data_IF_289449786818
#
_entry.id   IF_289449786818
#
_cell.length_a   1.000
_cell.length_b   1.000
_cell.length_c   1.000
_cell.angle_alpha   90.00
_cell.angle_beta   90.00
_cell.angle_gamma   90.00
#
_symmetry.space_group_name_H-M   'P 1'
#
loop_
_entity.id
_entity.type
_entity.pdbx_description
1 polymer ?
#
# COMPACT_ATOMS: atom_id res chain seq x y z
N UNK A 1 12.44 -2.59 16.19
CA UNK A 1 11.07 -3.59 15.82
C UNK A 1 11.11 -3.48 14.35
N UNK A 2 10.88 -4.67 14.00
CA UNK A 2 11.28 -5.01 13.06
C UNK A 2 9.46 -5.14 12.37
N UNK A 3 9.54 -4.31 11.19
CA UNK A 3 8.18 -4.45 10.62
C UNK A 3 8.34 -5.45 9.13
N UNK A 4 7.12 -5.60 8.91
CA UNK A 4 7.41 -6.95 8.34
C UNK A 4 7.23 -6.29 6.56
N UNK A 5 7.96 -7.70 6.01
CA UNK A 5 8.43 -7.24 4.77
C UNK A 5 6.94 -7.03 4.09
N UNK A 6 6.48 -6.00 3.19
CA UNK A 6 5.59 -5.67 2.11
C UNK A 6 5.55 -5.77 0.31
N UNK A 7 5.20 -6.60 0.31
CA UNK A 7 4.60 -7.15 -1.13
C UNK A 7 3.53 -7.32 -1.87
N UNK A 8 3.13 -7.47 -2.77
CA UNK A 8 2.06 -7.33 -3.60
C UNK A 8 1.27 -8.97 -2.90
N UNK A 9 1.67 -9.89 -2.60
CA UNK A 9 0.55 -10.80 -2.31
C UNK A 9 0.02 -10.48 -1.10
N UNK A 10 0.11 -9.38 -0.20
CA UNK A 10 -0.76 -9.01 0.92
C UNK A 10 -2.18 -8.27 0.35
N UNK A 11 -2.89 -9.03 0.97
CA UNK A 11 -4.52 -8.52 0.56
C UNK A 11 -4.84 -7.05 1.12
N UNK A 12 -4.44 -6.74 2.18
CA UNK A 12 -5.01 -5.16 2.45
C UNK A 12 -3.39 -4.79 2.96
N UNK A 13 -3.05 -3.63 2.54
CA UNK A 13 -2.07 -2.75 2.96
C UNK A 13 -2.25 -1.22 3.49
N UNK A 14 -1.97 -1.08 4.95
CA UNK A 14 -2.57 0.44 5.02
C UNK A 14 -1.16 0.95 4.94
N UNK A 15 -1.86 2.25 3.94
CA UNK A 15 -0.43 2.73 3.89
C UNK A 15 0.22 3.82 4.55
N UNK A 16 0.01 3.87 6.53
CA UNK A 16 0.72 3.93 7.10
C UNK A 16 1.57 3.03 7.25
N UNK A 17 1.92 1.93 7.18
CA UNK A 17 2.13 0.63 7.25
C UNK A 17 3.43 0.37 6.42
N UNK A 18 2.60 1.04 5.00
CA UNK A 18 3.51 1.28 3.44
C UNK A 18 4.92 1.84 3.94
N UNK A 19 4.55 2.90 4.43
CA UNK A 19 5.52 4.47 4.71
C UNK A 19 6.55 4.29 6.15
N UNK A 20 5.84 3.59 6.87
CA UNK A 20 6.84 2.42 8.24
C UNK A 20 7.79 1.61 7.61
N UNK A 21 7.22 1.00 6.41
CA UNK A 21 8.40 -0.15 6.04
C UNK A 21 9.37 0.42 5.51
N UNK A 22 8.73 1.56 4.61
CA UNK A 22 10.18 2.31 3.27
C UNK A 22 11.01 2.66 4.38
N UNK A 23 10.54 3.86 5.22
CA UNK A 23 11.68 4.62 6.39
C UNK A 23 12.22 3.45 7.30
N UNK A 24 11.95 2.40 7.77
CA UNK A 24 12.75 1.40 8.02
C UNK A 24 13.51 0.70 7.14
N UNK A 25 13.27 0.31 6.23
CA UNK A 25 14.70 -0.01 4.86
C UNK A 25 14.98 0.93 4.64
N UNK A 26 14.69 1.89 4.60
CA UNK A 26 15.89 3.21 4.34
C UNK A 26 16.85 3.33 5.39
N UNK A 27 16.39 3.70 6.80
CA UNK A 27 17.74 3.47 7.89
C UNK A 27 18.23 1.90 7.15
N UNK A 28 18.01 1.21 7.61
CA UNK A 28 18.55 -0.24 7.69
C UNK A 28 19.55 -0.61 6.47
N UNK A 29 19.29 0.12 5.26
CA UNK A 29 20.55 0.08 4.15
C UNK A 29 20.97 1.20 4.18
N UNK A 30 21.20 2.21 5.15
CA UNK A 30 22.22 2.93 5.43
C UNK A 30 22.97 2.28 6.54
N UNK A 31 22.87 1.24 7.21
CA UNK A 31 23.55 0.67 8.31
C UNK A 31 24.06 -0.89 7.67
N UNK A 32 23.57 -1.64 6.69
CA UNK A 32 23.82 -2.74 5.49
C UNK A 32 23.58 -2.88 4.31
N UNK A 33 23.85 -3.36 3.95
CA UNK A 33 23.94 -3.85 2.40
C UNK A 33 23.20 -4.65 2.67
N UNK A 34 22.11 -4.73 1.87
CA UNK A 34 21.22 -5.96 1.26
C UNK A 34 20.28 -6.07 0.59
N UNK A 35 20.46 -6.76 -0.72
CA UNK A 35 20.18 -6.21 -2.19
C UNK A 35 18.82 -6.70 -1.52
N UNK A 36 18.27 -7.74 -0.72
CA UNK A 36 16.58 -8.12 -0.85
C UNK A 36 15.76 -6.92 -0.10
N UNK A 37 16.78 -6.16 0.56
CA UNK A 37 16.01 -4.89 1.35
C UNK A 37 15.87 -3.94 0.02
N UNK A 38 16.92 -3.93 -1.01
CA UNK A 38 16.66 -2.89 -1.76
C UNK A 38 16.15 -2.72 -2.97
N UNK A 39 15.65 -4.08 -3.08
CA UNK A 39 15.08 -4.58 -4.14
C UNK A 39 13.24 -4.51 -3.67
N UNK A 40 13.38 -4.61 -2.46
CA UNK A 40 11.96 -4.58 -1.59
C UNK A 40 11.58 -2.81 -1.73
N UNK A 41 13.08 -2.10 -1.44
CA UNK A 41 12.55 -0.43 -1.08
C UNK A 41 11.96 0.18 -2.88
N UNK A 42 12.76 -0.46 -3.36
CA UNK A 42 12.71 -0.16 -4.94
C UNK A 42 11.24 -0.15 -4.83
N UNK A 43 10.50 -1.70 -5.05
CA UNK A 43 9.40 -1.97 -5.54
C UNK A 43 8.34 -1.08 -4.50
N UNK A 44 8.58 -0.94 -3.35
CA UNK A 44 7.30 0.29 -2.53
C UNK A 44 7.18 1.38 -2.99
N UNK A 45 8.46 2.22 -3.34
CA UNK A 45 8.98 3.44 -3.94
C UNK A 45 8.23 3.03 -5.14
N UNK A 46 7.99 2.40 -6.13
CA UNK A 46 7.02 2.57 -6.99
C UNK A 46 6.01 2.29 -7.06
N UNK A 47 6.08 1.60 -5.71
CA UNK A 47 4.25 1.49 -5.40
C UNK A 47 3.54 2.94 -5.23
N UNK A 48 4.59 4.15 -4.12
CA UNK A 48 4.36 4.80 -3.75
C UNK A 48 3.73 5.93 -4.66
N UNK A 49 4.77 5.72 -5.82
CA UNK A 49 4.81 6.95 -6.89
C UNK A 49 3.34 6.75 -7.10
N UNK A 50 3.00 5.38 -7.79
CA UNK A 50 1.59 5.15 -8.14
C UNK A 50 0.76 5.30 -7.53
N UNK A 51 0.75 5.34 -6.21
CA UNK A 51 -0.40 6.15 -4.80
C UNK A 51 -0.61 7.42 -5.73
N UNK A 52 0.79 8.49 -5.54
CA UNK A 52 0.89 9.62 -5.91
C UNK A 52 0.36 9.90 -6.56
N UNK A 53 0.25 9.02 -8.14
CA UNK A 53 -0.23 9.84 -9.13
C UNK A 53 -1.67 9.06 -9.59
N UNK A 54 -2.00 8.32 -8.66
CA UNK A 54 -3.23 7.87 -8.75
C UNK A 54 -4.32 9.00 -8.07
N UNK A 55 -3.59 9.40 -6.70
CA UNK A 55 -4.27 10.57 -6.03
C UNK A 55 -2.96 10.92 -5.24
N UNK A 56 -3.63 13.12 -5.48
CA UNK A 56 -2.62 13.40 -4.62
C UNK A 56 -2.58 13.06 -2.73
N UNK A 57 -1.44 13.52 -2.66
CA UNK A 57 -1.27 12.97 -0.88
C UNK A 57 -2.15 14.11 -0.25
N UNK A 58 -3.07 15.16 -0.55
CA UNK A 58 -4.11 15.77 0.10
C UNK A 58 -5.27 15.31 0.16
N UNK A 59 -5.52 13.72 -0.67
CA UNK A 59 -6.77 13.41 -1.45
C UNK A 59 -7.10 11.65 -0.21
N UNK A 60 -5.73 11.71 -0.06
CA UNK A 60 -6.05 9.95 1.30
C UNK A 60 -5.09 10.76 2.44
N UNK A 61 -6.01 9.94 3.38
CA UNK A 61 -5.00 9.63 4.30
C UNK A 61 -4.23 8.82 4.80
N UNK A 62 -3.38 9.07 5.35
CA UNK A 62 -2.21 8.24 5.57
C UNK A 62 -2.53 6.98 5.99
N UNK A 63 -3.93 7.06 6.62
CA UNK A 63 -4.31 5.18 7.29
C UNK A 63 -5.39 5.08 6.53
N UNK A 64 -5.54 5.49 4.91
CA UNK A 64 -6.31 4.66 3.89
C UNK A 64 -5.34 2.83 3.73
N UNK A 65 -6.50 2.51 3.04
CA UNK A 65 -6.02 1.50 2.84
C UNK A 65 -6.41 0.69 1.68
N UNK A 66 -5.15 0.20 1.04
CA UNK A 66 -4.56 -0.57 -0.42
C UNK A 66 -5.48 -1.61 -0.43
N UNK A 67 -6.39 -1.99 -1.02
CA UNK A 67 -7.25 -3.52 -1.33
C UNK A 67 -6.83 -4.06 -2.28
N UNK A 68 -5.85 -5.09 -2.25
CA UNK A 68 -5.80 -5.90 -3.77
C UNK A 68 -7.08 -6.20 -4.00
N UNK A 69 -6.70 -6.55 -5.86
CA UNK A 69 -7.97 -6.88 -6.53
C UNK A 69 -8.62 -8.10 -6.29
N UNK A 70 -8.07 -9.35 -5.76
CA UNK A 70 -8.84 -10.27 -5.83
C UNK A 70 -9.60 -10.35 -4.51
N UNK A 71 -8.93 -9.64 -3.80
CA UNK A 71 -9.64 -9.59 -2.14
C UNK A 71 -10.75 -8.52 -2.34
N UNK A 72 -11.16 -7.86 -3.24
CA UNK A 72 -11.46 -6.56 -3.17
C UNK A 72 -13.15 -6.78 -3.27
N UNK A 73 -14.22 -8.15 -3.86
CA UNK A 73 -15.79 -8.09 -3.64
C UNK A 73 -15.55 -8.73 -2.63
N UNK A 74 -15.18 -9.79 -1.52
CA UNK A 74 -14.80 -9.78 -0.57
C UNK A 74 -14.99 -8.52 0.71
N UNK A 75 -13.91 -8.34 0.44
CA UNK A 75 -13.96 -6.26 1.48
C UNK A 75 -15.33 -5.20 1.03
N UNK A 76 -16.04 -5.24 -0.45
CA UNK A 76 -16.72 -4.73 -0.64
C UNK A 76 -17.77 -4.89 0.12
N UNK A 77 -18.12 -6.50 0.27
CA UNK A 77 -19.15 -7.08 1.07
C UNK A 77 -19.20 -6.64 2.64
N UNK A 78 -18.00 -6.66 3.35
CA UNK A 78 -17.47 -5.83 4.58
C UNK A 78 -18.08 -4.48 4.40
N UNK A 79 -17.89 -3.70 3.95
CA UNK A 79 -18.36 -2.43 3.37
C UNK A 79 -19.76 -1.68 3.33
N UNK A 80 -20.67 -2.77 2.67
CA UNK A 80 -21.90 -2.68 2.42
C UNK A 80 -22.89 -2.85 3.49
N UNK A 81 -22.29 -3.92 4.31
CA UNK A 81 -23.12 -3.96 5.85
C UNK A 81 -22.73 -3.18 6.81
N UNK A 82 -21.77 -2.19 6.41
CA UNK A 82 -21.27 -0.84 7.53
C UNK A 82 -21.74 0.64 6.74
N UNK A 83 -23.28 0.85 6.57
CA UNK A 83 -23.35 2.19 6.27
C UNK A 83 -22.40 3.17 5.53
N UNK A 84 -22.68 2.01 4.24
CA UNK A 84 -21.32 2.78 3.37
C UNK A 84 -21.69 4.34 2.27
N UNK A 85 -21.32 5.41 2.96
CA UNK A 85 -20.88 6.78 2.24
C UNK A 85 -20.16 6.15 1.02
N UNK A 86 -20.68 6.95 0.01
CA UNK A 86 -19.70 6.55 -1.33
C UNK A 86 -18.43 6.34 -0.98
N UNK A 87 -17.97 5.13 -1.26
CA UNK A 87 -15.97 5.16 -0.86
C UNK A 87 -16.30 5.19 -2.44
N UNK A 88 -15.01 6.48 -2.34
CA UNK A 88 -14.07 6.15 -3.44
C UNK A 88 -13.27 5.61 -3.78
N UNK A 89 -12.80 4.85 -5.02
CA UNK A 89 -11.63 3.83 -5.23
C UNK A 89 -10.84 4.20 -6.24
N UNK A 90 -9.45 4.14 -6.16
CA UNK A 90 -9.11 4.42 -7.01
C UNK A 90 -8.17 2.76 -7.59
N UNK A 91 -7.80 2.63 -8.86
CA UNK A 91 -7.03 1.34 -8.96
C UNK A 91 -5.43 1.77 -8.59
N UNK A 92 -4.39 1.20 -8.42
CA UNK A 92 -3.23 1.50 -8.14
C UNK A 92 -2.49 -0.01 -8.44
N UNK A 93 -0.98 0.22 -9.14
CA UNK A 93 -0.63 -0.80 -9.33
C UNK A 93 0.47 -1.20 -8.65
N UNK A 94 0.70 -2.39 -7.95
CA UNK A 94 1.48 -2.63 -7.44
C UNK A 94 2.50 -3.86 -8.16
N UNK A 95 3.82 -4.01 -8.84
CA UNK A 95 4.22 -4.90 -9.91
C UNK A 95 3.64 -5.79 -10.36
N UNK A 96 2.70 -5.12 -11.20
CA UNK A 96 1.51 -5.93 -11.64
C UNK A 96 0.46 -6.74 -11.18
N UNK A 97 -0.03 -6.23 -9.88
CA UNK A 97 -1.15 -6.25 -9.19
C UNK A 97 -1.77 -5.50 -8.94
N UNK A 98 -3.16 -5.16 -9.35
CA UNK A 98 -4.08 -3.78 -8.79
C UNK A 98 -4.57 -3.91 -7.27
N UNK A 99 -4.26 -2.79 -6.87
CA UNK A 99 -4.69 -2.62 -5.66
C UNK A 99 -6.14 -1.22 -5.42
N UNK A 100 -6.89 -1.31 -4.83
CA UNK A 100 -7.79 -0.25 -4.82
C UNK A 100 -7.54 0.35 -3.81
N UNK A 101 -7.30 1.80 -3.82
CA UNK A 101 -6.87 2.80 -3.06
C UNK A 101 -8.46 3.22 -2.49
N UNK A 102 -8.31 3.25 -1.14
CA UNK A 102 -9.42 3.78 -0.73
C UNK A 102 -9.44 5.16 -0.42
N UNK A 103 -10.44 6.05 -1.08
CA UNK A 103 -9.68 7.98 -0.91
C UNK A 103 -11.61 8.30 0.55
#
# INVERSE_FOLDING_TARGET
MDSKPINNTINIISSKDLFTRINWLEQELNYRCSDEYSEELKALQVFVKNVDAAASVSTYDKGSNLIRNSYFEDYRKVLEGKNAKAVRLVPVDFDGVIYWLQL
#
